data_IF_148182300901
#
_entry.id   IF_148182300901
#
_cell.length_a   1.000
_cell.length_b   1.000
_cell.length_c   1.000
_cell.angle_alpha   90.00
_cell.angle_beta   90.00
_cell.angle_gamma   90.00
#
_symmetry.space_group_name_H-M   'P 1'
#
loop_
_entity.id
_entity.type
_entity.pdbx_description
1 polymer ?
#
# COMPACT_ATOMS: atom_id res chain seq x y z
N UNK A 1 6.08 29.76 5.27
CA UNK A 1 5.96 28.72 5.19
C UNK A 1 4.98 28.10 3.85
N UNK A 2 3.99 28.73 3.66
CA UNK A 2 2.90 28.96 2.56
C UNK A 2 3.74 28.86 1.50
N UNK A 3 4.52 30.18 0.76
CA UNK A 3 5.19 29.68 -0.08
C UNK A 3 6.26 29.00 -0.53
N UNK A 4 6.56 28.20 0.70
CA UNK A 4 7.84 27.36 0.60
C UNK A 4 7.14 25.54 -0.14
N UNK A 5 5.82 25.18 0.40
CA UNK A 5 5.05 24.50 0.05
C UNK A 5 4.44 24.52 -1.35
N UNK A 6 4.22 26.09 -1.80
CA UNK A 6 3.94 26.33 -3.11
C UNK A 6 4.80 25.88 -4.41
N UNK A 7 6.34 26.48 -3.91
CA UNK A 7 7.10 25.99 -5.14
C UNK A 7 7.82 24.17 -4.67
N UNK A 8 7.26 23.78 -3.91
CA UNK A 8 7.50 22.42 -3.43
C UNK A 8 6.52 21.44 -4.50
N UNK A 9 5.54 22.24 -4.93
CA UNK A 9 4.60 21.66 -5.42
C UNK A 9 4.61 21.49 -7.22
N UNK A 10 4.76 22.93 -7.30
CA UNK A 10 5.45 23.63 -8.60
C UNK A 10 6.63 22.52 -9.06
N UNK A 11 7.53 22.39 -8.23
CA UNK A 11 8.93 21.09 -8.65
C UNK A 11 8.72 20.14 -8.88
N UNK A 12 7.39 19.54 -8.09
CA UNK A 12 6.63 18.23 -8.40
C UNK A 12 6.09 17.96 -9.98
N UNK A 13 5.34 18.96 -10.49
CA UNK A 13 4.80 18.89 -11.43
C UNK A 13 5.51 19.30 -12.83
N UNK A 14 6.94 19.81 -12.61
CA UNK A 14 7.74 20.02 -13.94
C UNK A 14 8.56 18.94 -13.82
N UNK A 15 8.96 18.02 -12.97
CA UNK A 15 9.45 16.73 -13.58
C UNK A 15 8.04 15.72 -14.64
N UNK A 16 8.40 14.98 -15.78
CA UNK A 16 7.60 14.39 -16.63
C UNK A 16 7.22 13.56 -16.37
N UNK A 17 5.92 12.62 -16.50
CA UNK A 17 4.97 12.04 -16.03
C UNK A 17 6.16 10.46 -15.90
N UNK A 18 5.53 9.98 -14.61
CA UNK A 18 6.37 8.98 -13.84
C UNK A 18 6.16 8.17 -14.12
N UNK A 19 6.45 7.21 -14.66
CA UNK A 19 5.66 5.52 -14.54
C UNK A 19 5.10 4.96 -13.65
N UNK A 20 3.93 4.51 -13.19
CA UNK A 20 2.96 3.87 -12.10
C UNK A 20 2.94 2.42 -12.01
N UNK A 21 3.44 1.85 -13.23
CA UNK A 21 4.02 0.16 -12.88
C UNK A 21 4.62 -0.14 -11.80
N UNK A 22 4.96 0.15 -10.63
CA UNK A 22 5.80 0.43 -9.02
C UNK A 22 4.28 0.33 -8.67
N UNK A 23 3.78 1.53 -8.84
CA UNK A 23 2.93 1.54 -7.93
C UNK A 23 1.27 0.42 -8.10
N UNK A 24 1.09 0.09 -9.61
CA UNK A 24 0.16 -1.22 -9.59
C UNK A 24 0.26 -2.52 -9.34
N UNK A 25 1.67 -2.87 -9.19
CA UNK A 25 2.33 -3.88 -8.79
C UNK A 25 2.28 -4.01 -7.09
N UNK A 26 2.10 -2.93 -6.67
CA UNK A 26 2.07 -2.92 -5.42
C UNK A 26 0.63 -2.96 -4.46
N UNK A 27 0.30 -2.38 -5.01
CA UNK A 27 -1.75 -1.60 -5.02
C UNK A 27 -1.74 -3.19 -5.13
N UNK A 28 -1.34 -3.59 -6.61
CA UNK A 28 -2.37 -4.86 -7.14
C UNK A 28 -2.01 -6.23 -6.09
N UNK A 29 -1.05 -6.24 -5.58
CA UNK A 29 -0.59 -7.43 -4.65
C UNK A 29 -1.29 -7.22 -3.42
N UNK A 30 -1.55 -5.51 -2.95
CA UNK A 30 -1.97 -5.22 -1.55
C UNK A 30 -3.92 -6.01 -1.85
N UNK A 31 -4.24 -5.28 -2.80
CA UNK A 31 -5.93 -5.83 -3.20
C UNK A 31 -5.70 -7.40 -3.44
N UNK A 32 -5.19 -8.46 -3.61
CA UNK A 32 -4.85 -10.03 -3.85
C UNK A 32 -4.77 -10.27 -2.56
N UNK A 33 -3.71 -9.90 -1.82
CA UNK A 33 -3.81 -9.80 -0.20
C UNK A 33 -5.52 -10.15 0.68
N UNK A 34 -5.66 -8.27 0.32
CA UNK A 34 -6.91 -8.12 1.27
C UNK A 34 -8.18 -9.04 0.92
N UNK A 35 -8.52 -9.43 -0.33
CA UNK A 35 -8.67 -10.32 -1.01
C UNK A 35 -9.11 -12.25 -0.44
N UNK A 36 -7.17 -12.36 -0.33
CA UNK A 36 -6.98 -13.86 0.02
C UNK A 36 -7.37 -14.06 1.84
N UNK A 37 -7.44 -12.23 2.15
CA UNK A 37 -7.62 -12.40 3.71
C UNK A 37 -9.71 -12.42 3.81
N UNK A 38 -10.39 -11.95 3.00
CA UNK A 38 -11.82 -11.90 2.62
C UNK A 38 -12.26 -13.10 2.65
N UNK A 39 -11.78 -14.21 1.57
CA UNK A 39 -11.76 -15.61 1.62
C UNK A 39 -11.43 -16.59 2.56
N UNK A 40 -10.26 -16.04 3.06
CA UNK A 40 -10.20 -16.74 4.55
C UNK A 40 -10.84 -16.74 5.81
N UNK A 41 -11.31 -15.43 6.02
CA UNK A 41 -12.75 -14.67 6.74
C UNK A 41 -13.77 -15.56 6.83
N UNK A 42 -14.33 -15.73 5.64
CA UNK A 42 -15.10 -16.43 5.16
C UNK A 42 -15.58 -17.39 5.79
N UNK A 43 -14.18 -18.62 5.45
CA UNK A 43 -14.27 -19.81 5.45
C UNK A 43 -13.91 -20.33 6.76
N UNK A 44 -13.14 -19.78 7.18
CA UNK A 44 -12.82 -19.91 9.13
C UNK A 44 -13.29 -19.04 9.94
N UNK A 45 -14.58 -19.29 10.82
CA UNK A 45 -15.36 -18.55 11.79
C UNK A 45 -13.84 -17.81 12.85
N UNK A 46 -12.87 -18.81 12.61
CA UNK A 46 -12.20 -18.78 13.75
C UNK A 46 -10.84 -18.37 13.92
N UNK A 47 -10.95 -17.82 12.31
CA UNK A 47 -9.54 -16.74 11.63
C UNK A 47 -9.41 -15.13 12.59
N UNK A 48 -8.35 -14.72 13.28
CA UNK A 48 -7.24 -15.73 13.30
C UNK A 48 -6.73 -17.01 14.25
N UNK A 49 -6.54 -17.96 13.99
CA UNK A 49 -6.20 -19.05 15.06
C UNK A 49 -5.55 -18.78 15.84
N UNK A 50 -4.46 -18.23 15.54
CA UNK A 50 -3.51 -17.86 16.94
C UNK A 50 -2.54 -16.61 16.56
N UNK A 51 -1.73 -16.32 18.15
CA UNK A 51 -1.21 -15.28 18.06
C UNK A 51 -0.19 -14.81 16.95
N UNK A 52 0.78 -15.94 16.57
CA UNK A 52 1.76 -15.95 15.79
C UNK A 52 0.99 -15.23 14.15
N UNK A 53 -0.12 -16.27 13.67
CA UNK A 53 -1.20 -16.21 12.43
C UNK A 53 -1.91 -14.58 12.63
N UNK A 54 -1.88 -13.70 13.68
CA UNK A 54 -2.97 -12.36 13.94
C UNK A 54 -1.32 -11.33 13.54
N UNK A 55 -0.32 -11.48 13.90
CA UNK A 55 0.51 -10.79 13.65
C UNK A 55 1.14 -11.08 12.43
N UNK A 56 1.92 -12.07 12.19
CA UNK A 56 2.12 -12.46 10.43
C UNK A 56 1.05 -11.78 9.82
N UNK A 57 -0.48 -11.85 9.54
CA UNK A 57 -1.30 -11.11 9.21
C UNK A 57 -1.04 -9.86 9.60
N UNK A 58 -1.27 -8.70 10.15
CA UNK A 58 -0.33 -7.02 10.50
C UNK A 58 0.62 -7.17 9.78
N UNK A 59 1.76 -8.03 10.04
CA UNK A 59 2.87 -7.39 9.60
C UNK A 59 2.83 -7.48 7.72
N UNK A 60 1.95 -8.51 7.15
CA UNK A 60 2.71 -8.21 5.94
C UNK A 60 1.34 -7.57 5.04
N UNK A 61 0.19 -7.02 5.96
CA UNK A 61 -0.29 -6.11 5.49
C UNK A 61 -0.03 -4.72 5.38
N UNK A 62 0.83 -4.38 6.51
CA UNK A 62 1.65 -3.44 6.90
C UNK A 62 2.23 -3.18 6.00
N UNK A 63 2.98 -4.05 5.18
CA UNK A 63 4.39 -4.19 4.62
C UNK A 63 3.95 -3.85 3.02
N UNK A 64 3.27 -4.49 2.58
CA UNK A 64 2.43 -4.14 1.78
C UNK A 64 1.41 -2.49 1.34
N UNK A 65 0.98 -2.44 2.24
CA UNK A 65 0.44 -0.69 2.78
C UNK A 65 1.85 -0.15 2.66
N UNK A 66 2.61 -0.31 3.19
CA UNK A 66 3.71 0.84 2.89
C UNK A 66 4.30 1.29 1.60
N UNK A 67 4.72 -0.27 1.01
CA UNK A 67 5.15 -0.39 -0.16
C UNK A 67 4.46 0.80 -1.26
N UNK A 68 3.17 0.42 -1.19
CA UNK A 68 2.29 1.12 -2.12
C UNK A 68 1.86 2.33 -1.88
N UNK A 69 1.92 3.08 -0.39
CA UNK A 69 2.02 4.38 -0.42
C UNK A 69 3.11 4.74 -0.54
N UNK A 70 4.17 4.02 -0.67
CA UNK A 70 5.70 4.62 -0.57
C UNK A 70 5.52 4.54 -2.48
N UNK A 71 5.44 3.82 -3.10
CA UNK A 71 5.06 3.86 -4.63
C UNK A 71 4.23 5.02 -5.30
N UNK A 72 3.19 4.97 -4.45
CA UNK A 72 1.79 6.08 -5.00
C UNK A 72 3.04 7.65 -4.88
N UNK A 73 3.56 7.53 -3.74
CA UNK A 73 4.46 9.26 -3.59
C UNK A 73 5.53 9.37 -4.75
N UNK A 74 6.24 8.11 -4.77
CA UNK A 74 7.34 8.06 -5.65
C UNK A 74 6.69 8.25 -6.84
N UNK A 75 6.27 7.43 -7.26
CA UNK A 75 5.53 7.66 -8.59
C UNK A 75 4.10 8.84 -9.44
N UNK A 76 3.18 9.49 -8.22
CA UNK A 76 3.01 10.57 -8.47
C UNK A 76 3.35 11.48 -8.87
#
# INVERSE_FOLDING_TARGET
MLHAISALVLAAEAGGEKSKTAFYIFGGAFVVWALALSVVGMTQATFPTTAAIKRGTILVGLVLMAAAMATAVITA
#
